data_IF_938706538209
#
_entry.id   IF_938706538209
#
_cell.length_a   1.000
_cell.length_b   1.000
_cell.length_c   1.000
_cell.angle_alpha   90.00
_cell.angle_beta   90.00
_cell.angle_gamma   90.00
#
_symmetry.space_group_name_H-M   'P 1'
#
loop_
_entity.id
_entity.type
_entity.pdbx_description
1 polymer ?
#
# COMPACT_ATOMS: atom_id res chain seq x y z
N UNK A 1 -46.86 36.08 -19.47
CA UNK A 1 -47.31 35.70 -18.10
C UNK A 1 -47.51 33.94 -18.47
N UNK A 2 -46.46 32.71 -18.16
CA UNK A 2 -46.89 32.11 -18.65
C UNK A 2 -45.85 30.93 -17.69
N UNK A 3 -46.72 29.95 -16.94
CA UNK A 3 -46.04 29.45 -15.34
C UNK A 3 -44.66 29.20 -15.32
N UNK A 4 -43.45 29.47 -14.49
CA UNK A 4 -42.70 28.27 -14.11
C UNK A 4 -43.12 26.86 -13.49
N UNK A 5 -42.85 25.86 -13.95
CA UNK A 5 -42.68 24.31 -13.51
C UNK A 5 -41.57 24.16 -12.25
N UNK A 6 -42.41 23.54 -11.02
CA UNK A 6 -41.70 22.91 -10.30
C UNK A 6 -41.13 21.80 -10.19
N UNK A 7 -40.27 21.20 -10.41
CA UNK A 7 -39.41 19.92 -10.72
C UNK A 7 -38.35 20.04 -10.14
N UNK A 8 -37.79 20.67 -10.10
CA UNK A 8 -36.10 20.72 -9.57
C UNK A 8 -35.84 20.54 -7.77
N UNK A 9 -36.56 20.38 -7.17
CA UNK A 9 -36.22 21.14 -5.67
C UNK A 9 -36.76 20.02 -4.80
N UNK A 10 -36.98 18.72 -5.45
CA UNK A 10 -37.02 17.38 -4.69
C UNK A 10 -35.97 16.51 -4.50
N UNK A 11 -34.92 16.57 -5.62
CA UNK A 11 -33.82 15.99 -5.35
C UNK A 11 -32.84 16.53 -4.30
N UNK A 12 -32.62 17.83 -4.16
CA UNK A 12 -31.68 17.86 -3.42
C UNK A 12 -31.75 17.79 -1.78
N UNK A 13 -32.71 17.94 -1.30
CA UNK A 13 -33.20 17.77 0.14
C UNK A 13 -32.96 15.66 0.57
N UNK A 14 -33.74 14.92 -0.43
CA UNK A 14 -33.10 13.48 0.03
C UNK A 14 -31.83 12.95 -0.34
N UNK A 15 -30.99 14.18 -1.27
CA UNK A 15 -29.32 13.92 -1.05
C UNK A 15 -28.72 14.34 0.23
N UNK A 16 -29.61 15.14 1.07
CA UNK A 16 -28.94 16.17 2.09
C UNK A 16 -29.02 14.93 2.90
N UNK A 17 -30.43 14.76 3.42
CA UNK A 17 -30.84 13.67 4.21
C UNK A 17 -30.23 11.91 4.65
N UNK A 18 -30.12 12.07 2.92
CA UNK A 18 -29.07 10.43 2.89
C UNK A 18 -27.80 10.67 3.18
N UNK A 19 -26.76 11.99 2.95
CA UNK A 19 -25.56 12.51 3.72
C UNK A 19 -25.62 12.75 4.99
N UNK A 20 -26.85 12.94 6.00
CA UNK A 20 -26.81 13.25 7.36
C UNK A 20 -26.94 11.91 7.61
N UNK A 21 -28.10 10.84 7.43
CA UNK A 21 -27.75 9.57 7.89
C UNK A 21 -26.86 9.21 7.63
N UNK A 22 -25.78 8.93 6.94
CA UNK A 22 -24.76 8.60 6.75
C UNK A 22 -23.76 8.99 7.40
N UNK A 23 -23.80 10.22 8.18
CA UNK A 23 -22.83 10.89 8.88
C UNK A 23 -23.03 10.25 10.13
N UNK A 24 -24.37 10.29 10.69
CA UNK A 24 -24.73 9.01 12.08
C UNK A 24 -23.97 7.99 11.87
N UNK A 25 -24.08 6.97 11.05
CA UNK A 25 -24.27 6.42 10.88
C UNK A 25 -22.18 5.45 11.27
N UNK A 26 -21.58 6.86 10.45
CA UNK A 26 -19.97 6.77 10.28
C UNK A 26 -19.67 6.86 12.04
N UNK A 27 -20.50 7.42 12.93
CA UNK A 27 -20.19 7.90 14.24
C UNK A 27 -20.19 6.18 15.27
N UNK A 28 -21.54 5.57 14.76
CA UNK A 28 -21.41 4.18 15.31
C UNK A 28 -21.01 3.41 14.67
N UNK A 29 -20.59 3.15 13.40
CA UNK A 29 -20.07 1.97 12.66
C UNK A 29 -18.35 2.05 12.83
N UNK A 30 -17.96 2.80 13.51
CA UNK A 30 -16.00 2.33 13.41
C UNK A 30 -16.11 1.51 13.75
N UNK A 31 -15.83 -0.13 12.51
CA UNK A 31 -15.25 -1.40 12.84
C UNK A 31 -13.75 -1.27 13.22
N UNK A 32 -13.21 -1.54 13.97
CA UNK A 32 -11.98 -1.58 14.75
C UNK A 32 -11.27 -2.18 13.89
N UNK A 33 -11.16 -2.83 12.57
CA UNK A 33 -10.43 -3.16 11.67
C UNK A 33 -9.46 -2.22 10.69
N UNK A 34 -10.15 -1.15 10.33
CA UNK A 34 -9.48 -0.76 9.26
C UNK A 34 -9.43 0.91 9.53
N UNK A 35 -8.18 1.24 10.26
CA UNK A 35 -7.51 2.19 10.88
C UNK A 35 -6.89 2.75 9.80
N UNK A 36 -7.38 3.69 9.04
CA UNK A 36 -6.39 5.31 8.22
C UNK A 36 -5.16 5.53 8.62
N UNK A 37 -4.28 4.96 8.74
CA UNK A 37 -2.95 6.00 9.34
C UNK A 37 -2.70 7.05 9.11
N UNK A 38 -2.81 7.48 8.04
CA UNK A 38 -2.72 9.28 7.88
C UNK A 38 -3.61 9.95 7.46
N UNK A 39 -5.07 9.31 8.23
CA UNK A 39 -6.52 10.25 8.11
C UNK A 39 -6.10 11.58 9.15
N UNK A 40 -6.21 12.90 8.39
CA UNK A 40 -5.88 13.96 9.18
C UNK A 40 -4.64 14.44 9.26
N UNK A 41 -3.64 13.31 8.89
CA UNK A 41 -2.54 14.00 8.39
C UNK A 41 -2.08 14.32 6.77
N UNK A 42 -2.58 13.74 6.28
CA UNK A 42 -2.13 13.91 4.67
C UNK A 42 -2.91 15.13 4.35
N UNK A 43 -2.40 15.78 2.85
CA UNK A 43 -2.70 16.91 2.35
C UNK A 43 -2.55 16.76 0.86
N UNK A 44 -3.03 17.63 -0.30
CA UNK A 44 -2.56 17.52 -0.97
C UNK A 44 -1.34 18.36 -1.43
N UNK A 45 -0.72 19.01 -2.97
CA UNK A 45 -0.18 20.16 -2.90
C UNK A 45 -0.99 21.58 -3.26
N UNK A 46 -2.11 21.47 -3.02
CA UNK A 46 -2.80 22.86 -2.62
C UNK A 46 -3.35 23.48 -1.28
N UNK A 47 -2.65 22.34 -0.53
CA UNK A 47 -3.23 22.36 0.57
C UNK A 47 -4.81 21.43 1.70
N UNK A 48 -5.62 21.18 0.37
CA UNK A 48 -6.87 20.37 0.27
C UNK A 48 -6.53 19.20 1.01
N UNK A 49 -7.29 19.07 1.83
CA UNK A 49 -7.54 18.32 3.02
C UNK A 49 -7.49 16.53 2.04
N UNK A 50 -6.95 15.53 2.18
CA UNK A 50 -7.41 13.95 1.83
C UNK A 50 -8.31 13.31 2.56
N UNK A 51 -8.85 12.62 2.22
CA UNK A 51 -9.93 12.19 3.28
C UNK A 51 -9.46 10.18 2.78
N UNK A 52 -9.67 9.56 3.53
CA UNK A 52 -9.76 7.98 3.32
C UNK A 52 -10.95 7.67 2.51
N UNK A 53 -10.92 6.94 1.19
CA UNK A 53 -12.05 6.90 0.39
C UNK A 53 -11.85 5.02 0.21
N UNK A 54 -12.76 4.63 -0.10
CA UNK A 54 -12.78 3.10 -0.38
C UNK A 54 -13.50 2.39 -1.78
N UNK A 55 -13.16 1.56 -2.61
CA UNK A 55 -13.86 1.36 -3.67
C UNK A 55 -13.87 0.02 -3.83
N UNK A 56 -15.04 -1.17 -3.97
CA UNK A 56 -15.14 -2.61 -4.12
C UNK A 56 -15.16 -2.56 -5.64
N UNK A 57 -14.37 -4.02 -6.05
CA UNK A 57 -14.60 -4.59 -7.30
C UNK A 57 -14.22 -5.68 -6.95
N UNK A 58 -15.72 -6.44 -6.89
CA UNK A 58 -16.03 -8.17 -6.88
C UNK A 58 -15.73 -7.84 -4.79
N UNK A 59 -14.95 -8.91 -4.77
CA UNK A 59 -15.09 -9.22 -3.24
C UNK A 59 -13.25 -8.33 -2.88
N UNK A 60 -12.71 -8.02 -3.71
CA UNK A 60 -11.70 -6.72 -3.01
C UNK A 60 -12.24 -5.47 -2.63
N UNK A 61 -11.85 -4.97 -2.06
CA UNK A 61 -11.88 -3.52 -1.34
C UNK A 61 -10.39 -2.68 -1.93
N UNK A 62 -10.81 -1.80 -2.38
CA UNK A 62 -9.05 -0.75 -2.62
C UNK A 62 -10.03 0.32 -1.65
N UNK A 63 -8.36 0.75 -1.35
CA UNK A 63 -8.50 1.96 -0.45
C UNK A 63 -7.74 3.06 -1.01
N UNK A 64 -7.89 4.42 -0.91
CA UNK A 64 -7.32 5.60 -1.45
C UNK A 64 -7.84 6.98 -0.66
N UNK A 65 -6.56 7.29 -0.91
CA UNK A 65 -6.38 9.06 0.24
C UNK A 65 -7.22 10.00 -1.23
N UNK A 66 -8.12 10.95 -1.35
CA UNK A 66 -8.45 11.69 -2.57
C UNK A 66 -8.85 12.88 -1.62
N UNK A 67 -8.15 14.25 -2.69
CA UNK A 67 -8.15 15.41 -2.18
C UNK A 67 -10.75 15.53 -1.91
N UNK A 68 -10.42 16.54 -1.08
CA UNK A 68 -11.59 16.75 -0.50
C UNK A 68 -11.71 18.27 -1.52
N UNK A 69 -12.69 18.21 -2.25
CA UNK A 69 -13.38 19.70 -2.64
C UNK A 69 -14.05 20.69 -1.43
N UNK A 70 -13.20 21.38 -0.65
CA UNK A 70 -13.65 22.29 0.07
C UNK A 70 -13.76 23.72 -0.59
N UNK A 71 -14.77 24.19 -0.73
CA UNK A 71 -15.29 25.56 -1.69
C UNK A 71 -16.22 25.51 -3.27
N UNK A 72 -16.50 26.78 -3.57
CA UNK A 72 -17.17 26.70 -4.61
C UNK A 72 -16.05 27.52 -5.72
N UNK A 73 -15.80 26.86 -6.97
CA UNK A 73 -14.72 27.24 -7.78
C UNK A 73 -13.99 26.18 -8.32
N UNK A 74 -13.16 26.77 -9.36
CA UNK A 74 -12.71 25.90 -10.59
C UNK A 74 -11.73 25.37 -9.95
N UNK A 75 -11.24 24.02 -9.32
CA UNK A 75 -10.54 23.25 -8.30
C UNK A 75 -9.70 22.75 -9.54
N UNK A 76 -8.39 22.92 -9.01
CA UNK A 76 -7.40 22.07 -10.05
C UNK A 76 -7.63 20.59 -9.35
N UNK A 77 -7.26 19.48 -10.56
CA UNK A 77 -7.72 18.08 -10.59
C UNK A 77 -7.54 17.39 -9.27
N UNK A 78 -8.63 17.20 -9.22
CA UNK A 78 -8.27 16.06 -7.36
C UNK A 78 -7.33 14.67 -7.34
N UNK A 79 -6.43 14.89 -6.57
CA UNK A 79 -5.32 14.25 -6.18
C UNK A 79 -6.05 12.79 -5.99
N UNK A 80 -5.76 11.24 -6.08
CA UNK A 80 -6.10 10.36 -5.77
C UNK A 80 -4.95 9.39 -5.32
N UNK A 81 -4.28 8.99 -4.67
CA UNK A 81 -3.40 8.19 -4.29
C UNK A 81 -3.91 6.63 -3.52
N UNK A 82 -3.43 5.93 -3.55
CA UNK A 82 -3.53 4.06 -3.15
C UNK A 82 -3.28 3.94 -1.46
N UNK A 83 -3.56 4.06 -0.36
CA UNK A 83 -4.08 4.38 1.04
C UNK A 83 -2.99 3.28 1.26
N UNK A 84 -3.03 1.89 1.18
CA UNK A 84 -1.65 1.11 1.74
C UNK A 84 -0.58 1.88 1.22
N UNK A 85 -0.11 2.39 -0.04
CA UNK A 85 0.57 2.64 -0.77
C UNK A 85 1.87 3.63 -0.06
N UNK A 86 1.02 4.84 -0.11
CA UNK A 86 1.55 5.88 0.63
C UNK A 86 1.67 5.53 2.31
N UNK A 87 0.76 4.94 3.08
CA UNK A 87 1.10 4.30 4.53
C UNK A 87 2.46 3.57 4.41
N UNK A 88 2.63 2.53 3.43
CA UNK A 88 3.74 1.94 3.76
C UNK A 88 4.87 2.48 3.45
N UNK A 89 4.93 3.59 2.62
CA UNK A 89 6.50 4.48 2.03
C UNK A 89 6.37 5.38 3.16
N UNK A 90 5.53 5.92 3.80
CA UNK A 90 5.62 6.79 4.97
C UNK A 90 6.12 5.58 6.21
N UNK A 91 5.91 4.60 6.68
CA UNK A 91 6.52 3.76 7.44
C UNK A 91 7.90 3.49 7.44
N UNK A 92 7.64 3.33 5.74
CA UNK A 92 9.24 2.84 6.16
C UNK A 92 10.11 4.23 5.71
N UNK A 93 9.98 5.02 5.24
CA UNK A 93 10.79 6.19 5.28
C UNK A 93 11.03 6.64 6.47
N UNK A 94 10.07 6.50 7.62
CA UNK A 94 10.57 6.62 9.01
C UNK A 94 11.48 5.84 9.75
N UNK A 95 11.04 4.36 9.15
CA UNK A 95 11.90 3.15 9.67
C UNK A 95 13.42 3.47 8.74
N UNK A 96 13.85 3.64 7.80
CA UNK A 96 14.88 4.36 7.26
C UNK A 96 15.43 5.48 8.09
N UNK A 97 14.90 6.63 8.12
CA UNK A 97 15.39 7.71 9.23
C UNK A 97 15.76 7.00 10.28
N UNK A 98 15.09 6.35 11.61
CA UNK A 98 15.60 5.66 12.73
C UNK A 98 16.81 4.78 12.17
N UNK A 99 16.53 4.44 11.25
CA UNK A 99 17.92 3.12 11.18
C UNK A 99 19.40 3.77 10.87
N UNK A 100 18.90 5.15 9.63
CA UNK A 100 20.20 5.55 9.94
C UNK A 100 21.01 6.34 10.80
N UNK A 101 22.30 5.92 11.60
CA UNK A 101 22.89 6.50 12.45
C UNK A 101 23.76 7.75 12.45
N UNK A 102 23.95 7.89 11.24
CA UNK A 102 24.78 9.19 10.81
C UNK A 102 23.75 10.29 10.58
N UNK A 103 22.32 9.88 10.02
CA UNK A 103 21.28 10.92 9.85
C UNK A 103 21.21 11.44 11.40
N UNK A 104 20.56 10.05 12.42
CA UNK A 104 20.48 10.59 13.94
C UNK A 104 21.08 11.62 14.58
N UNK A 105 22.60 11.31 14.37
CA UNK A 105 24.18 12.14 14.93
C UNK A 105 23.68 13.36 14.92
N UNK A 106 23.74 13.62 13.09
CA UNK A 106 23.64 14.91 12.76
C UNK A 106 22.60 15.75 13.23
N UNK A 107 21.30 14.86 13.49
CA UNK A 107 19.91 15.58 13.45
C UNK A 107 19.92 15.87 15.24
N UNK A 108 20.90 15.11 16.10
CA UNK A 108 20.95 15.84 17.59
C UNK A 108 22.48 15.46 17.59
N UNK A 109 23.09 16.62 17.43
CA UNK A 109 24.51 16.90 17.59
C UNK A 109 24.82 16.72 19.01
N UNK A 110 23.86 17.37 19.87
CA UNK A 110 23.92 17.61 21.34
C UNK A 110 23.98 16.67 21.63
N UNK A 111 23.78 15.78 21.83
CA UNK A 111 23.67 14.67 22.54
C UNK A 111 25.08 13.46 22.10
N UNK A 112 25.96 14.43 21.06
CA UNK A 112 27.40 13.20 20.54
C UNK A 112 28.20 13.82 21.42
N UNK A 113 28.65 14.61 22.49
CA UNK A 113 29.18 15.18 23.69
C UNK A 113 29.63 14.12 24.93
N UNK A 114 28.13 13.78 25.46
CA UNK A 114 28.27 12.58 26.19
C UNK A 114 27.93 11.48 25.87
N UNK A 115 29.25 9.96 25.99
CA UNK A 115 29.04 8.75 25.26
C UNK A 115 27.64 8.06 25.54
N UNK A 116 26.87 8.52 26.75
CA UNK A 116 26.05 7.52 27.57
C UNK A 116 24.83 8.00 26.89
N UNK A 117 24.29 9.67 26.45
CA UNK A 117 23.17 10.11 25.71
C UNK A 117 23.38 9.36 24.34
N UNK A 118 24.55 8.84 23.53
CA UNK A 118 24.15 8.71 22.33
C UNK A 118 23.88 7.43 22.04
N UNK A 119 24.53 6.28 23.06
CA UNK A 119 23.93 5.40 22.93
C UNK A 119 22.55 4.82 23.49
N UNK A 120 22.29 5.32 24.22
CA UNK A 120 20.97 5.40 24.59
C UNK A 120 19.90 6.00 23.36
N UNK A 121 20.11 6.85 22.73
CA UNK A 121 18.94 7.21 21.43
C UNK A 121 19.48 6.43 20.54
N UNK A 122 20.45 5.78 20.37
CA UNK A 122 20.62 4.53 19.17
C UNK A 122 20.20 3.30 19.93
N UNK A 123 20.07 3.31 20.69
CA UNK A 123 18.92 1.66 21.43
C UNK A 123 17.87 2.03 21.35
N UNK A 124 17.16 3.57 21.89
CA UNK A 124 16.12 3.55 21.34
C UNK A 124 15.83 3.70 20.21
N UNK A 125 16.65 4.36 18.86
CA UNK A 125 15.70 4.32 17.64
C UNK A 125 15.81 2.83 16.79
N UNK A 126 16.96 1.91 17.75
CA UNK A 126 17.04 0.32 17.20
C UNK A 126 15.58 -0.49 17.18
N UNK A 127 15.46 0.14 18.82
CA UNK A 127 14.25 -0.74 19.35
C UNK A 127 12.92 -0.12 18.29
N UNK A 128 12.50 1.08 18.34
CA UNK A 128 11.45 1.61 17.67
C UNK A 128 11.63 0.85 16.18
N UNK A 129 12.70 1.28 15.85
CA UNK A 129 13.19 0.82 13.68
C UNK A 129 12.60 -1.13 13.96
N UNK A 130 12.95 -1.64 14.96
CA UNK A 130 12.44 -2.90 15.16
C UNK A 130 11.24 -3.30 14.51
N UNK A 131 9.96 -2.50 15.71
CA UNK A 131 8.73 -2.98 15.72
C UNK A 131 7.79 -2.00 14.79
N UNK A 132 8.31 -0.78 14.86
CA UNK A 132 6.95 -0.27 13.93
C UNK A 132 6.46 -0.87 12.59
N UNK A 133 7.39 -1.83 12.06
CA UNK A 133 6.08 -2.55 10.54
C UNK A 133 5.48 -3.36 11.27
N UNK A 134 5.85 -3.76 12.78
CA UNK A 134 4.82 -5.04 13.34
C UNK A 134 4.04 -4.62 14.49
N UNK A 135 4.06 -3.14 14.52
CA UNK A 135 3.00 -2.50 15.73
C UNK A 135 1.55 -2.61 15.34
N UNK A 136 0.44 -2.43 15.67
CA UNK A 136 -0.86 -2.53 15.37
C UNK A 136 -1.30 -1.59 14.57
N UNK A 137 -2.10 -1.01 13.38
CA UNK A 137 -2.50 0.33 12.86
C UNK A 137 -3.14 1.53 13.90
N UNK A 138 -3.11 0.68 15.06
CA UNK A 138 -3.71 1.76 16.14
C UNK A 138 -2.54 2.70 16.49
N UNK A 139 -1.63 1.42 17.02
CA UNK A 139 -0.43 2.08 17.39
C UNK A 139 0.59 2.72 16.73
N UNK A 140 0.61 2.40 15.51
CA UNK A 140 1.52 2.79 14.56
C UNK A 140 0.16 4.37 14.10
N UNK A 141 -0.50 4.48 13.76
CA UNK A 141 -1.50 5.48 13.75
C UNK A 141 -1.13 6.82 14.97
N UNK A 142 -0.98 6.58 15.93
CA UNK A 142 -0.58 7.10 17.55
C UNK A 142 0.67 7.72 17.60
N UNK A 143 2.07 6.73 17.51
CA UNK A 143 3.33 7.06 16.78
C UNK A 143 2.98 8.35 16.00
N UNK A 144 2.66 8.29 15.04
CA UNK A 144 2.98 9.46 13.65
C UNK A 144 1.79 10.88 14.00
N UNK A 145 1.33 10.36 14.73
CA UNK A 145 0.49 11.60 15.37
C UNK A 145 1.05 12.13 16.49
N UNK A 146 2.08 11.58 17.30
CA UNK A 146 3.00 12.00 18.31
C UNK A 146 3.85 12.73 17.96
N UNK A 147 4.70 12.31 16.65
CA UNK A 147 5.43 13.01 15.61
C UNK A 147 5.13 14.01 15.36
N UNK A 148 3.94 14.32 15.17
CA UNK A 148 3.30 15.38 14.46
C UNK A 148 2.93 15.20 12.95
N UNK A 149 3.50 13.98 12.17
CA UNK A 149 3.51 13.83 11.18
C UNK A 149 2.74 14.88 9.67
N UNK A 150 3.14 15.27 9.16
CA UNK A 150 2.43 15.91 7.60
C UNK A 150 2.91 15.35 6.41
N UNK A 151 2.27 14.91 5.34
CA UNK A 151 2.38 14.75 4.01
C UNK A 151 1.66 15.38 3.49
N UNK A 152 2.24 15.51 2.13
CA UNK A 152 1.81 16.58 1.20
C UNK A 152 2.02 15.75 -0.46
N UNK A 153 0.55 15.57 -0.73
CA UNK A 153 0.99 15.07 -1.75
C UNK A 153 0.75 15.76 -3.38
N UNK A 154 1.64 16.41 -3.91
CA UNK A 154 1.84 16.97 -5.24
C UNK A 154 1.33 16.05 -6.49
N UNK A 155 1.59 16.73 -7.24
CA UNK A 155 1.24 15.58 -8.92
C UNK A 155 2.46 14.50 -9.04
N UNK A 156 4.08 15.50 -8.58
CA UNK A 156 4.92 14.92 -9.31
C UNK A 156 6.13 14.45 -7.94
N UNK A 157 5.61 14.39 -6.70
CA UNK A 157 6.26 14.41 -5.77
C UNK A 157 5.50 13.82 -4.58
N UNK A 158 5.93 13.26 -3.40
CA UNK A 158 5.23 13.36 -2.22
C UNK A 158 6.72 13.92 -1.29
N UNK A 159 6.13 15.11 -0.30
CA UNK A 159 6.70 15.59 0.88
C UNK A 159 6.37 14.77 2.00
N UNK A 160 6.87 14.22 3.13
CA UNK A 160 6.36 14.13 4.42
C UNK A 160 7.62 14.65 5.32
N UNK A 161 6.84 15.09 6.69
CA UNK A 161 7.99 15.80 7.76
C UNK A 161 7.45 15.49 8.65
N UNK A 162 8.11 15.37 9.67
CA UNK A 162 7.49 15.14 11.49
C UNK A 162 8.41 16.71 12.02
N UNK A 163 8.01 16.18 13.55
CA UNK A 163 8.68 17.30 14.23
C UNK A 163 9.28 16.77 15.07
N UNK A 164 10.97 17.56 15.00
CA UNK A 164 12.46 17.55 15.32
C UNK A 164 11.92 17.14 16.70
N UNK A 165 11.78 17.97 17.71
CA UNK A 165 11.39 17.78 18.78
C UNK A 165 10.48 16.44 19.44
N UNK A 166 9.70 16.15 19.33
CA UNK A 166 8.92 15.27 18.89
C UNK A 166 9.54 14.04 18.87
N UNK A 167 10.16 13.98 17.61
CA UNK A 167 11.39 12.63 17.02
C UNK A 167 12.59 12.43 18.40
N UNK A 168 12.84 13.31 18.91
CA UNK A 168 13.65 13.59 20.04
C UNK A 168 13.46 12.68 21.24
N UNK A 169 12.37 13.23 21.27
CA UNK A 169 11.57 13.04 23.07
C UNK A 169 11.09 11.20 22.97
N UNK A 170 10.68 11.26 21.89
CA UNK A 170 10.38 9.35 21.16
C UNK A 170 11.39 8.25 21.38
N UNK A 171 12.71 9.35 21.05
CA UNK A 171 13.85 8.57 21.21
C UNK A 171 14.65 9.09 22.35
N UNK A 172 14.34 9.18 23.37
CA UNK A 172 14.63 9.06 24.68
C UNK A 172 15.51 10.71 25.17
N UNK A 173 15.22 11.84 24.42
CA UNK A 173 15.60 13.16 24.53
C UNK A 173 15.19 13.77 25.37
N UNK A 174 15.40 14.29 26.42
CA UNK A 174 14.42 15.20 27.39
C UNK A 174 14.09 16.45 27.31
N UNK A 175 15.37 17.08 26.62
CA UNK A 175 15.50 18.69 26.47
C UNK A 175 16.18 19.12 25.19
N UNK A 176 14.78 19.47 24.15
CA UNK A 176 15.18 19.94 22.94
C UNK A 176 14.73 21.38 22.72
N UNK A 177 15.29 22.38 22.18
CA UNK A 177 14.67 23.77 22.14
C UNK A 177 13.58 23.64 20.98
N UNK A 178 12.39 24.21 21.39
CA UNK A 178 11.28 24.08 20.32
C UNK A 178 11.52 24.63 18.75
N UNK A 179 12.77 25.62 18.88
CA UNK A 179 13.27 26.40 17.57
C UNK A 179 13.51 25.43 16.78
N UNK A 180 14.29 24.20 16.89
CA UNK A 180 14.57 23.60 15.71
C UNK A 180 13.61 22.53 14.16
N UNK A 181 14.05 23.36 13.46
CA UNK A 181 13.04 23.01 12.14
C UNK A 181 12.73 21.28 12.16
N UNK A 182 11.67 20.97 11.64
CA UNK A 182 10.85 19.74 10.56
C UNK A 182 11.99 18.94 10.16
N UNK A 183 11.80 17.60 10.55
CA UNK A 183 12.41 16.94 9.87
C UNK A 183 11.89 15.81 8.59
N UNK A 184 12.36 16.26 7.65
CA UNK A 184 11.92 15.51 6.58
C UNK A 184 12.04 14.22 5.98
N UNK A 185 11.27 13.46 5.56
CA UNK A 185 11.24 12.36 5.14
C UNK A 185 11.39 11.85 4.07
N UNK A 186 11.80 11.37 3.18
CA UNK A 186 12.26 11.15 1.83
C UNK A 186 11.42 9.78 1.42
N UNK A 187 10.47 10.29 0.45
CA UNK A 187 9.29 9.44 0.00
C UNK A 187 9.73 9.29 -1.03
N UNK A 188 10.31 8.13 -1.96
CA UNK A 188 10.70 7.85 -3.27
C UNK A 188 9.81 7.87 -4.11
N UNK A 189 9.61 8.63 -5.12
CA UNK A 189 8.47 8.12 -5.89
C UNK A 189 8.75 8.77 -7.47
N UNK A 190 8.27 8.23 -8.41
CA UNK A 190 8.65 8.07 -9.78
C UNK A 190 7.49 8.40 -10.50
N UNK A 191 7.36 9.31 -11.21
CA UNK A 191 6.67 9.69 -12.59
C UNK A 191 6.56 8.14 -13.67
N UNK A 192 4.99 7.33 -13.68
CA UNK A 192 5.11 6.83 -14.51
C UNK A 192 4.27 6.95 -15.23
N UNK A 193 4.48 6.96 -17.21
CA UNK A 193 3.81 7.25 -18.22
C UNK A 193 2.43 6.01 -18.04
N UNK A 194 1.72 6.21 -18.21
CA UNK A 194 0.53 5.01 -18.95
C UNK A 194 -0.34 5.81 -19.64
N UNK A 195 0.08 5.24 -21.25
CA UNK A 195 -0.38 6.36 -22.45
C UNK A 195 -0.07 7.40 -22.44
N UNK A 196 -0.96 8.08 -22.67
CA UNK A 196 -0.91 9.86 -22.60
C UNK A 196 -1.08 10.10 -21.29
N UNK A 197 -1.71 9.99 -20.31
CA UNK A 197 -1.05 9.96 -18.35
C UNK A 197 0.09 9.69 -18.04
N UNK A 198 0.63 10.80 -17.20
CA UNK A 198 1.38 10.78 -16.38
C UNK A 198 1.62 10.46 -15.08
N UNK A 199 1.12 9.76 -14.42
CA UNK A 199 0.87 9.30 -12.81
C UNK A 199 1.83 8.86 -12.25
N UNK A 200 1.97 9.92 -10.98
CA UNK A 200 2.87 9.72 -9.92
C UNK A 200 2.69 8.23 -8.89
N UNK A 201 3.41 7.49 -9.11
CA UNK A 201 3.66 6.37 -8.42
C UNK A 201 4.99 6.33 -7.48
N UNK A 202 4.94 6.05 -6.10
CA UNK A 202 5.52 5.21 -4.89
C UNK A 202 6.68 4.24 -5.38
N UNK A 203 7.61 4.65 -5.36
CA UNK A 203 8.84 3.50 -5.72
C UNK A 203 8.79 2.92 -3.78
N UNK A 204 8.72 1.50 -4.00
CA UNK A 204 8.95 0.89 -2.85
C UNK A 204 10.28 0.72 -2.94
N UNK A 205 11.22 1.13 -1.66
CA UNK A 205 12.52 0.47 -1.48
C UNK A 205 12.04 -1.51 -1.81
N UNK A 206 11.55 -1.92 -2.40
CA UNK A 206 11.83 -3.41 -2.76
C UNK A 206 13.39 -3.16 -2.63
N UNK A 207 13.99 -4.38 -0.98
CA UNK A 207 14.74 -5.56 -1.01
C UNK A 207 14.17 -6.37 -2.59
N UNK A 208 15.26 -6.54 -3.55
CA UNK A 208 15.29 -6.17 -5.03
C UNK A 208 14.31 -7.38 -5.92
N UNK A 209 14.12 -8.07 -4.52
CA UNK A 209 12.82 -9.50 -4.85
C UNK A 209 11.61 -8.57 -4.78
N UNK A 210 11.00 -8.30 -3.72
CA UNK A 210 9.71 -7.69 -3.51
C UNK A 210 9.02 -6.85 -4.65
N UNK A 211 9.93 -5.92 -5.59
CA UNK A 211 9.16 -5.12 -6.31
C UNK A 211 9.18 -5.51 -7.97
N UNK A 212 9.37 -6.61 -7.65
CA UNK A 212 9.51 -7.84 -9.01
C UNK A 212 8.51 -8.89 -9.15
N UNK A 213 8.07 -9.15 -7.45
CA UNK A 213 7.03 -9.82 -7.22
C UNK A 213 5.70 -9.30 -8.21
N UNK A 214 5.49 -9.87 -9.15
CA UNK A 214 3.94 -9.61 -9.60
C UNK A 214 2.83 -10.24 -8.94
N UNK A 215 2.04 -9.62 -8.04
CA UNK A 215 1.11 -9.94 -7.55
C UNK A 215 0.05 -10.79 -8.56
N UNK A 216 -0.39 -10.62 -9.21
CA UNK A 216 -1.06 -11.60 -9.91
C UNK A 216 -0.78 -12.62 -10.28
N UNK A 217 1.02 -12.66 -10.91
CA UNK A 217 1.93 -13.93 -11.08
C UNK A 217 2.15 -15.47 -9.75
N UNK A 218 1.95 -14.29 -8.58
CA UNK A 218 1.64 -15.04 -7.21
C UNK A 218 0.52 -15.86 -6.87
N UNK A 219 -0.51 -14.86 -7.30
CA UNK A 219 -2.25 -14.94 -7.00
C UNK A 219 -2.01 -15.95 -8.16
N UNK A 220 -1.48 -15.89 -9.34
CA UNK A 220 -1.91 -17.75 -10.51
C UNK A 220 -1.55 -18.83 -9.63
N UNK A 221 -0.13 -18.40 -8.81
CA UNK A 221 0.56 -19.95 -8.57
C UNK A 221 -0.06 -20.39 -7.16
N UNK A 222 -0.82 -19.46 -6.66
CA UNK A 222 -1.57 -20.21 -5.16
C UNK A 222 -3.04 -20.25 -5.96
N UNK A 223 -3.74 -19.84 -6.96
CA UNK A 223 -4.94 -20.36 -7.34
C UNK A 223 -4.73 -21.43 -8.20
N UNK A 224 -3.53 -21.99 -8.53
CA UNK A 224 -3.06 -23.04 -9.56
C UNK A 224 -2.98 -24.10 -8.59
N UNK A 225 -2.55 -23.94 -7.18
CA UNK A 225 -2.11 -25.22 -5.97
C UNK A 225 -3.24 -25.58 -5.56
N UNK A 226 -4.26 -24.36 -5.34
CA UNK A 226 -6.09 -24.92 -4.82
C UNK A 226 -6.45 -25.47 -6.10
N UNK A 227 -6.51 -25.30 -7.12
CA UNK A 227 -6.56 -25.75 -8.43
C UNK A 227 -6.64 -27.56 -8.29
N UNK A 228 -5.50 -27.35 -8.23
CA UNK A 228 -4.75 -29.07 -8.30
C UNK A 228 -5.06 -29.80 -6.67
N UNK A 229 -5.15 -29.23 -5.53
CA UNK A 229 -6.28 -29.94 -4.55
C UNK A 229 -7.73 -30.07 -4.73
N UNK A 230 -8.51 -29.39 -5.56
CA UNK A 230 -9.86 -29.36 -5.78
C UNK A 230 -10.29 -30.18 -6.83
N UNK A 231 -9.58 -30.49 -7.43
CA UNK A 231 -9.03 -31.79 -8.79
C UNK A 231 -8.92 -33.37 -8.27
N UNK A 232 -8.32 -33.17 -6.66
CA UNK A 232 -7.21 -34.51 -6.45
C UNK A 232 -6.08 -34.86 -6.87
N UNK A 233 -5.68 -33.91 -7.65
CA UNK A 233 -4.23 -34.27 -7.97
C UNK A 233 -2.97 -34.36 -7.61
N UNK A 234 -3.33 -33.52 -6.37
CA UNK A 234 -2.46 -33.75 -4.78
C UNK A 234 -2.32 -35.18 -4.16
N UNK A 235 -3.14 -36.27 -4.58
CA UNK A 235 -3.21 -37.99 -3.90
C UNK A 235 -4.07 -37.46 -3.11
N UNK A 236 -4.82 -36.53 -2.86
CA UNK A 236 -6.09 -36.89 -1.81
C UNK A 236 -7.54 -36.68 -2.46
N UNK A 237 -8.68 -37.01 -2.01
CA UNK A 237 -9.70 -37.28 -3.08
C UNK A 237 -10.35 -35.95 -3.26
N UNK A 238 -10.54 -35.44 -4.47
CA UNK A 238 -11.11 -34.47 -5.06
C UNK A 238 -12.34 -33.37 -4.34
N UNK A 239 -12.25 -32.52 -3.48
CA UNK A 239 -13.37 -31.85 -2.82
C UNK A 239 -14.27 -32.12 -3.33
N UNK A 240 -14.69 -31.04 -4.46
CA UNK A 240 -15.75 -30.85 -5.21
C UNK A 240 -15.70 -31.15 -6.65
N UNK A 241 -14.87 -31.93 -7.34
CA UNK A 241 -14.58 -32.20 -8.79
C UNK A 241 -15.58 -33.16 -9.88
N UNK A 242 -16.82 -33.57 -8.97
CA UNK A 242 -17.58 -34.56 -9.18
C UNK A 242 -19.05 -33.58 -9.24
N UNK A 243 -19.17 -32.61 -8.39
CA UNK A 243 -20.09 -31.69 -8.72
C UNK A 243 -20.30 -30.21 -9.50
N UNK A 244 -19.00 -30.30 -10.64
CA UNK A 244 -18.72 -29.03 -11.08
C UNK A 244 -19.25 -29.48 -12.80
N UNK A 245 -19.67 -28.27 -13.28
CA UNK A 245 -19.89 -28.45 -14.90
C UNK A 245 -18.91 -28.84 -15.65
N UNK A 246 -18.95 -28.72 -16.86
CA UNK A 246 -17.45 -28.42 -17.47
C UNK A 246 -16.80 -27.87 -17.77
N UNK A 247 -17.57 -27.02 -17.22
CA UNK A 247 -16.42 -25.64 -18.02
C UNK A 247 -15.86 -25.02 -16.69
N UNK A 248 -16.27 -25.21 -15.40
CA UNK A 248 -15.76 -25.56 -14.32
C UNK A 248 -14.43 -26.47 -13.95
N UNK A 249 -14.68 -27.20 -14.51
CA UNK A 249 -13.87 -28.45 -14.44
C UNK A 249 -12.23 -28.24 -15.75
N UNK A 250 -12.69 -27.79 -16.55
CA UNK A 250 -11.62 -27.07 -17.50
C UNK A 250 -11.12 -26.36 -17.19
N UNK A 251 -11.66 -24.85 -16.34
CA UNK A 251 -11.09 -24.09 -15.95
C UNK A 251 -10.02 -23.96 -14.74
N UNK A 252 -10.43 -25.04 -14.13
CA UNK A 252 -9.56 -25.39 -12.74
C UNK A 252 -8.57 -26.47 -13.34
N UNK A 253 -8.83 -27.24 -14.49
CA UNK A 253 -7.89 -28.14 -15.19
C UNK A 253 -6.57 -27.42 -15.61
N UNK A 254 -7.55 -25.84 -16.28
CA UNK A 254 -6.58 -25.24 -16.71
C UNK A 254 -5.30 -24.57 -15.90
N UNK A 255 -6.06 -23.96 -14.75
CA UNK A 255 -5.19 -23.20 -13.56
C UNK A 255 -4.46 -24.31 -13.01
N UNK A 256 -4.47 -25.47 -12.89
CA UNK A 256 -3.96 -26.72 -12.23
C UNK A 256 -2.21 -27.18 -12.81
N UNK A 257 -2.73 -26.67 -13.93
CA UNK A 257 -1.33 -26.81 -14.65
C UNK A 257 0.10 -26.28 -14.04
N UNK A 258 -0.41 -25.16 -13.49
CA UNK A 258 0.94 -24.24 -13.42
C UNK A 258 1.10 -24.63 -11.80
N UNK A 259 0.59 -25.51 -10.85
CA UNK A 259 0.80 -26.11 -9.84
C UNK A 259 2.31 -27.10 -9.75
N UNK A 260 2.26 -27.74 -11.21
CA UNK A 260 3.25 -28.30 -12.14
C UNK A 260 4.44 -27.41 -12.22
N UNK A 261 4.73 -26.58 -11.94
CA UNK A 261 5.68 -25.63 -12.68
C UNK A 261 7.09 -26.04 -11.64
N UNK A 262 8.45 -26.09 -12.10
CA UNK A 262 10.12 -25.97 -11.64
C UNK A 262 9.69 -25.77 -10.51
N UNK A 263 10.21 -26.16 -9.29
CA UNK A 263 10.41 -25.63 -7.92
C UNK A 263 11.37 -24.33 -7.74
N UNK A 264 12.65 -24.18 -8.77
CA UNK A 264 13.04 -23.01 -9.12
C UNK A 264 12.11 -22.09 -9.84
N UNK A 265 11.75 -21.87 -10.47
CA UNK A 265 10.52 -21.41 -11.60
C UNK A 265 9.83 -20.89 -10.26
N UNK A 266 9.01 -20.85 -9.55
CA UNK A 266 8.01 -20.96 -8.28
C UNK A 266 8.40 -20.30 -7.32
N UNK A 267 10.24 -20.50 -6.91
CA UNK A 267 10.88 -19.60 -6.28
C UNK A 267 11.58 -18.16 -6.54
N UNK A 268 11.58 -18.44 -7.94
CA UNK A 268 12.26 -16.87 -8.43
C UNK A 268 10.75 -16.46 -8.59
N UNK A 269 9.40 -16.99 -8.99
CA UNK A 269 8.63 -15.62 -9.19
C UNK A 269 8.02 -15.63 -7.29
N UNK A 270 8.46 -16.20 -7.13
CA UNK A 270 7.61 -15.90 -5.25
C UNK A 270 9.43 -15.06 -4.68
N UNK A 271 10.06 -15.03 -5.25
CA UNK A 271 11.17 -14.25 -4.60
C UNK A 271 11.07 -12.61 -5.27
N UNK A 272 10.08 -12.78 -6.73
CA UNK A 272 10.37 -11.70 -7.73
C UNK A 272 11.55 -11.69 -8.24
N UNK A 273 12.37 -12.73 -8.46
CA UNK A 273 13.80 -12.77 -9.75
C UNK A 273 13.47 -13.79 -10.87
N UNK A 274 12.35 -13.74 -10.97
CA UNK A 274 11.73 -14.22 -12.30
C UNK A 274 11.96 -13.04 -13.93
N UNK A 275 11.78 -13.84 -14.75
CA UNK A 275 12.33 -13.02 -16.39
C UNK A 275 11.03 -11.67 -15.86
N UNK A 276 11.30 -10.66 -16.75
CA UNK A 276 10.62 -9.85 -17.59
C UNK A 276 9.88 -10.57 -18.32
N UNK A 277 9.73 -11.09 -18.97
CA UNK A 277 8.93 -11.62 -20.02
C UNK A 277 7.79 -12.53 -19.50
N UNK A 278 7.73 -13.23 -18.31
CA UNK A 278 7.01 -13.86 -17.42
C UNK A 278 6.00 -12.92 -16.25
N UNK A 279 4.84 -13.54 -17.18
CA UNK A 279 3.54 -12.94 -16.20
C UNK A 279 2.40 -13.67 -16.28
N UNK A 280 1.70 -13.17 -15.45
CA UNK A 280 0.61 -14.28 -15.25
C UNK A 280 -0.61 -14.40 -16.29
N UNK A 281 -0.94 -13.39 -17.41
CA UNK A 281 -1.10 -13.72 -18.28
C UNK A 281 -0.38 -14.27 -19.66
N UNK A 282 0.78 -14.47 -19.95
CA UNK A 282 1.58 -15.23 -20.94
C UNK A 282 1.43 -16.93 -20.45
N UNK A 283 1.69 -16.90 -18.64
CA UNK A 283 1.16 -18.03 -18.64
C UNK A 283 -0.22 -18.64 -18.82
N UNK A 284 -1.16 -17.73 -18.92
CA UNK A 284 -2.55 -18.40 -19.17
C UNK A 284 -2.90 -18.40 -20.86
N UNK A 285 -1.81 -17.82 -21.67
CA UNK A 285 -2.22 -18.14 -23.20
C UNK A 285 -1.19 -19.31 -23.18
N UNK A 286 -0.10 -19.57 -22.48
CA UNK A 286 0.72 -20.61 -22.89
C UNK A 286 -0.10 -21.67 -23.13
N UNK A 287 -0.40 -22.68 -23.98
CA UNK A 287 -1.11 -24.20 -24.24
C UNK A 287 -0.45 -25.07 -23.80
N UNK A 288 0.88 -25.30 -24.28
CA UNK A 288 1.70 -26.37 -23.51
C UNK A 288 2.62 -26.27 -22.66
N UNK A 289 2.60 -26.34 -21.72
CA UNK A 289 3.78 -26.02 -20.68
C UNK A 289 4.54 -27.73 -20.32
N UNK A 290 5.41 -27.90 -21.22
CA UNK A 290 6.30 -29.21 -20.91
C UNK A 290 5.85 -29.51 -19.21
N UNK A 291 5.96 -31.13 -19.35
CA UNK A 291 6.38 -31.53 -18.27
C UNK A 291 7.57 -31.80 -17.25
N UNK A 292 8.36 -31.84 -18.75
CA UNK A 292 10.22 -31.69 -18.04
C UNK A 292 10.18 -30.23 -17.38
N UNK A 293 11.20 -29.88 -16.33
CA UNK A 293 11.48 -28.61 -15.81
C UNK A 293 12.36 -27.86 -16.59
N UNK A 294 13.29 -28.61 -16.68
CA UNK A 294 14.35 -28.18 -18.02
C UNK A 294 13.94 -27.30 -19.19
N UNK A 295 13.22 -28.18 -19.49
CA UNK A 295 12.36 -27.45 -20.84
C UNK A 295 11.59 -25.68 -20.78
N UNK A 296 11.20 -26.41 -19.20
CA UNK A 296 10.16 -25.09 -18.72
C UNK A 296 10.83 -23.75 -18.76
N UNK A 297 11.97 -24.08 -17.95
CA UNK A 297 12.72 -23.06 -17.90
C UNK A 297 13.43 -22.16 -19.10
N UNK A 298 13.56 -23.57 -20.32
CA UNK A 298 14.03 -23.02 -21.59
C UNK A 298 13.41 -21.69 -22.01
N UNK A 299 11.56 -22.66 -22.06
CA UNK A 299 10.50 -21.98 -22.35
C UNK A 299 9.67 -20.50 -21.89
N UNK A 300 10.36 -20.66 -21.09
CA UNK A 300 9.88 -19.53 -20.02
C UNK A 300 11.15 -18.41 -19.67
N UNK A 301 12.08 -18.61 -20.32
CA UNK A 301 13.46 -17.88 -20.27
C UNK A 301 14.46 -17.88 -18.87
N UNK A 302 14.21 -18.69 -18.47
CA UNK A 302 14.98 -18.96 -17.23
C UNK A 302 16.50 -19.64 -17.09
N UNK A 303 17.18 -18.86 -17.40
CA UNK A 303 18.89 -19.12 -17.76
C UNK A 303 18.99 -19.44 -16.20
#
# INVERSE_FOLDING_TARGET
MVSMHPSSMMNSEAVQDKLASNRIERRHQANVNEVSLLAGMIRDGEGRRMAPSHASRGDVRYRYYNSVNEGEGPHARPIRIAARDIEKAVVESLQRLIGDRAQLTLLYPQHGGEGYETADLLRSAALLHRNISTMAPSDQRALLLDLSLQVMVHADRIEAKIDHAALGRRLGIGQLDSDQEVVKLAIPTLMVRRGTDVKLTIQFDASASSSRRDPKLVELIVKAHQARRMLGLDGRPPTIASDLDYYARNHLARLARFAFLGPEIVTAIMEGSQPATVSARKLMRTSDLPMDWKQQKSMLGFS
#
